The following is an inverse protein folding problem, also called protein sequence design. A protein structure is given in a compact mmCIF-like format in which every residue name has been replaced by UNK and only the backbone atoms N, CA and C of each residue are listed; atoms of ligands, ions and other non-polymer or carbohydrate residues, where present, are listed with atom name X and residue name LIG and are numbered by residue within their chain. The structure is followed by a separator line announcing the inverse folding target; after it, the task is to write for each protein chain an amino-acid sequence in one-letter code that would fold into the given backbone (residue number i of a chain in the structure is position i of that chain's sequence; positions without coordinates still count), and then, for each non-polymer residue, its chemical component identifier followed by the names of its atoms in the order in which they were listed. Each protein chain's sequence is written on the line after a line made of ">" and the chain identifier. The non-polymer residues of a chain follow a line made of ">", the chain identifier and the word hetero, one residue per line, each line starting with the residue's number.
data_IF_887632473608
#
_entry.id   IF_887632473608
#
_cell.length_a   1.000
_cell.length_b   1.000
_cell.length_c   1.000
_cell.angle_alpha   90.00
_cell.angle_beta   90.00
_cell.angle_gamma   90.00
#
_symmetry.space_group_name_H-M   'P 1'
#
loop_
_entity.id
_entity.type
_entity.pdbx_description
1 polymer ?
#
# COMPACT_ATOMS: atom_id res chain seq x y z
N UNK A 1 -9.01 -7.41 -20.05
CA UNK A 1 -8.46 -7.42 -18.72
C UNK A 1 -6.55 -7.28 -18.85
N UNK A 2 -5.72 -5.97 -18.88
CA UNK A 2 -4.66 -6.43 -19.08
C UNK A 2 -3.61 -4.87 -19.05
N UNK A 3 -3.83 -4.06 -18.68
CA UNK A 3 -3.67 -2.55 -18.72
C UNK A 3 -1.96 -2.25 -17.85
N UNK A 4 -1.52 -3.45 -17.22
CA UNK A 4 -0.68 -3.26 -16.60
C UNK A 4 0.57 -3.24 -17.52
N UNK A 5 1.15 -2.07 -17.57
CA UNK A 5 2.42 -1.65 -18.03
C UNK A 5 3.54 -1.75 -17.59
N UNK A 6 4.15 -2.74 -17.42
CA UNK A 6 5.43 -2.87 -17.19
C UNK A 6 6.91 -2.66 -18.11
N UNK A 7 8.02 -1.68 -17.60
CA UNK A 7 9.24 -1.46 -19.06
C UNK A 7 8.30 -0.86 -19.69
N UNK A 8 7.80 0.00 -20.00
CA UNK A 8 6.79 0.82 -21.01
C UNK A 8 5.99 -0.33 -21.94
N UNK A 9 6.04 -1.23 -21.59
CA UNK A 9 5.12 -1.84 -22.35
C UNK A 9 3.72 -2.75 -21.53
N UNK A 10 2.73 -2.61 -22.53
CA UNK A 10 1.30 -3.00 -21.93
C UNK A 10 1.44 -4.61 -21.73
N UNK A 11 1.43 -5.72 -20.35
CA UNK A 11 1.47 -7.26 -20.18
C UNK A 11 -0.11 -7.76 -20.13
N UNK A 12 0.02 -8.84 -20.66
CA UNK A 12 -1.28 -9.90 -20.63
C UNK A 12 -1.06 -10.57 -19.56
N UNK A 13 -1.07 -10.46 -18.31
CA UNK A 13 -1.07 -11.32 -17.37
C UNK A 13 -2.00 -11.56 -16.31
N UNK A 14 -3.43 -11.09 -16.68
CA UNK A 14 -4.35 -11.11 -16.29
C UNK A 14 -5.55 -11.52 -17.37
N UNK A 15 -5.02 -11.95 -18.18
CA UNK A 15 -6.11 -12.40 -19.67
C UNK A 15 -6.11 -13.73 -19.40
N UNK A 16 -6.03 -14.57 -18.18
CA UNK A 16 -6.64 -15.75 -17.73
C UNK A 16 -5.38 -16.66 -17.92
N UNK A 17 -4.87 -17.64 -16.60
CA UNK A 17 -4.30 -18.67 -17.07
C UNK A 17 -2.80 -18.57 -16.70
N UNK A 18 -2.47 -17.22 -16.35
CA UNK A 18 -1.42 -16.57 -16.19
C UNK A 18 -0.93 -16.28 -14.16
N UNK A 19 -1.25 -14.85 -14.17
CA UNK A 19 -0.73 -14.47 -13.03
C UNK A 19 -2.00 -13.92 -12.02
N UNK A 20 -1.90 -14.77 -11.09
CA UNK A 20 -3.11 -14.29 -10.13
C UNK A 20 -3.16 -12.81 -9.65
N UNK A 21 -1.87 -12.56 -9.43
CA UNK A 21 -1.15 -11.05 -8.60
C UNK A 21 0.12 -11.02 -9.15
N UNK A 22 0.27 -9.58 -8.95
CA UNK A 22 1.72 -8.63 -8.99
C UNK A 22 1.93 -7.85 -8.22
N UNK A 23 2.85 -7.73 -8.23
CA UNK A 23 4.28 -6.66 -7.42
C UNK A 23 3.31 -5.07 -7.92
N UNK A 24 2.70 -4.43 -6.54
CA UNK A 24 2.35 -3.00 -6.38
C UNK A 24 2.95 -1.84 -6.69
N UNK A 25 4.07 -1.98 -7.30
CA UNK A 25 4.69 -0.55 -7.43
C UNK A 25 4.40 0.13 -7.69
N UNK A 26 3.48 0.65 -8.49
CA UNK A 26 2.52 1.88 -8.66
C UNK A 26 1.74 2.27 -7.49
N UNK A 27 1.04 1.65 -6.90
CA UNK A 27 0.49 1.99 -5.39
C UNK A 27 1.23 2.41 -4.53
N UNK A 28 2.93 1.63 -4.44
CA UNK A 28 3.86 2.19 -3.44
C UNK A 28 4.10 3.52 -3.82
N UNK A 29 4.59 4.18 -5.13
CA UNK A 29 4.51 5.19 -5.68
C UNK A 29 3.73 5.93 -5.45
N UNK A 30 2.28 6.02 -5.35
CA UNK A 30 1.21 6.91 -5.53
C UNK A 30 1.49 7.36 -3.42
N UNK A 31 1.68 5.91 -2.89
CA UNK A 31 1.75 6.46 -1.38
C UNK A 31 2.74 7.21 -1.01
N UNK A 32 4.03 6.84 -1.45
CA UNK A 32 5.19 7.80 -1.02
C UNK A 32 5.55 9.08 -1.80
N UNK A 33 4.51 9.62 -2.95
CA UNK A 33 4.51 10.94 -3.54
C UNK A 33 3.42 11.62 -2.18
N UNK A 34 1.95 10.66 -2.08
CA UNK A 34 1.42 11.69 -1.59
C UNK A 34 1.49 11.68 0.01
N UNK A 35 2.72 11.03 0.62
CA UNK A 35 3.00 11.28 1.59
C UNK A 35 4.36 12.39 2.27
N UNK A 36 5.14 12.51 0.71
CA UNK A 36 6.13 13.80 0.95
C UNK A 36 5.67 14.78 0.13
N UNK A 37 4.52 14.91 -0.22
CA UNK A 37 3.56 15.55 -0.88
C UNK A 37 3.95 16.37 -1.97
N UNK A 38 4.33 15.21 -2.89
CA UNK A 38 4.68 15.03 -4.17
C UNK A 38 3.27 14.83 -5.15
N UNK A 39 2.44 14.63 -4.20
CA UNK A 39 1.09 14.47 -5.03
C UNK A 39 -0.14 15.00 -3.85
N UNK A 40 -0.96 15.42 -4.09
CA UNK A 40 -2.32 15.72 -2.98
C UNK A 40 -3.33 14.55 -3.44
N UNK A 41 -4.13 15.05 -2.27
CA UNK A 41 -5.00 13.94 -2.59
C UNK A 41 -5.58 13.91 -3.47
N UNK A 42 -6.60 14.81 -4.10
CA UNK A 42 -7.26 14.31 -5.32
C UNK A 42 -6.31 14.22 -6.21
N UNK A 43 -4.84 14.12 -6.37
CA UNK A 43 -4.32 13.61 -7.39
C UNK A 43 -4.27 12.27 -6.93
N UNK A 44 -3.83 11.68 -5.81
CA UNK A 44 -3.62 10.45 -5.30
C UNK A 44 -5.20 9.76 -5.69
N UNK A 45 -6.48 10.55 -4.85
CA UNK A 45 -7.58 9.05 -5.64
C UNK A 45 -7.77 9.31 -6.80
N UNK A 46 -7.37 10.24 -8.19
CA UNK A 46 -7.25 10.02 -9.33
C UNK A 46 -6.54 8.76 -9.90
N UNK A 47 -5.25 8.74 -9.52
CA UNK A 47 -4.01 7.37 -9.92
C UNK A 47 -4.65 6.43 -8.89
N UNK A 48 -5.28 6.48 -7.61
CA UNK A 48 -6.33 4.92 -7.03
C UNK A 48 -7.44 4.70 -8.32
N UNK A 49 -8.17 5.12 -8.72
CA UNK A 49 -9.40 5.34 -9.69
C UNK A 49 -8.47 4.40 -11.35
N UNK A 50 -7.51 5.43 -11.45
CA UNK A 50 -6.83 4.79 -12.76
C UNK A 50 -6.20 3.07 -12.52
N UNK A 51 -5.33 3.40 -11.29
CA UNK A 51 -4.92 1.96 -11.04
C UNK A 51 -6.30 0.75 -10.38
N UNK A 52 -6.91 1.24 -10.26
CA UNK A 52 -8.73 0.29 -9.95
C UNK A 52 -9.45 -0.14 -11.38
N UNK A 53 -9.44 1.14 -12.25
CA UNK A 53 -9.78 0.63 -13.85
C UNK A 53 -8.85 -0.68 -14.67
N UNK A 54 -7.49 -0.34 -14.47
CA UNK A 54 -6.40 -1.18 -15.17
C UNK A 54 -6.50 -2.42 -15.13
N UNK A 55 -7.04 -2.67 -13.81
CA UNK A 55 -6.84 -4.36 -13.14
C UNK A 55 -8.53 -4.95 -13.41
N UNK A 56 -8.59 -6.35 -13.34
CA UNK A 56 -9.57 -7.12 -13.84
C UNK A 56 -9.95 -6.69 -11.90
N UNK A 57 -11.06 -6.83 -11.33
CA UNK A 57 -11.71 -6.83 -9.89
C UNK A 57 -11.12 -7.57 -9.27
N UNK A 58 -11.03 -9.01 -9.01
CA UNK A 58 -10.53 -9.79 -8.65
C UNK A 58 -9.12 -9.61 -8.25
N UNK A 59 -8.44 -9.32 -9.45
CA UNK A 59 -7.20 -9.23 -9.80
C UNK A 59 -6.49 -7.35 -8.43
N UNK A 60 -7.49 -6.65 -8.88
CA UNK A 60 -7.21 -5.69 -8.06
C UNK A 60 -7.45 -5.89 -6.20
N UNK A 61 -8.64 -6.73 -6.09
CA UNK A 61 -8.90 -7.26 -4.55
C UNK A 61 -7.75 -7.92 -4.04
N UNK A 62 -7.42 -8.63 -4.86
CA UNK A 62 -6.48 -9.74 -4.53
C UNK A 62 -4.97 -8.97 -4.76
N UNK A 63 -4.43 -8.16 -5.33
CA UNK A 63 -3.09 -7.51 -5.82
C UNK A 63 -1.89 -7.63 -4.76
N UNK A 64 -0.79 -8.01 -5.20
CA UNK A 64 0.36 -7.81 -4.32
C UNK A 64 0.65 -6.60 -3.90
N UNK A 65 0.25 -6.15 -2.51
CA UNK A 65 0.11 -4.89 -2.36
C UNK A 65 1.71 -4.86 -1.31
N UNK A 66 3.14 -4.02 -1.73
CA UNK A 66 4.20 -3.65 -1.39
C UNK A 66 4.81 -2.39 -0.79
N UNK A 67 4.85 -1.98 0.25
CA UNK A 67 5.47 -0.85 0.26
C UNK A 67 7.49 -0.52 0.26
N UNK A 68 7.58 -2.00 0.35
CA UNK A 68 8.94 -2.27 -0.04
C UNK A 68 9.46 -3.25 -0.67
N UNK A 69 10.94 -3.86 -1.14
CA UNK A 69 11.71 -5.52 -1.51
C UNK A 69 12.58 -4.98 -1.35
N UNK A 70 13.44 -5.83 -1.70
CA UNK A 70 15.08 -6.20 -1.42
C UNK A 70 15.58 -5.71 -2.70
N UNK A 71 14.36 -4.77 -3.86
CA UNK A 71 15.07 -3.95 -5.10
C UNK A 71 14.39 -2.43 -4.90
N UNK A 72 14.18 -2.01 -3.71
CA UNK A 72 13.76 -0.83 -3.12
C UNK A 72 14.64 0.22 -2.24
N UNK A 73 14.74 1.37 -1.87
CA UNK A 73 15.30 1.73 -0.65
C UNK A 73 14.50 1.15 0.40
N UNK A 74 14.92 1.36 1.58
CA UNK A 74 13.71 0.80 2.38
C UNK A 74 12.50 2.48 2.70
N UNK A 75 11.56 1.60 3.45
CA UNK A 75 10.41 2.96 3.54
C UNK A 75 10.75 3.77 4.28
N UNK A 76 11.17 3.58 5.53
CA UNK A 76 11.55 4.54 6.27
C UNK A 76 12.91 5.41 5.82
N UNK A 77 13.40 5.20 4.94
CA UNK A 77 14.62 5.92 4.18
C UNK A 77 13.92 7.03 3.35
N UNK A 78 12.87 6.05 2.61
CA UNK A 78 12.03 7.08 1.32
C UNK A 78 11.20 8.06 2.68
N UNK A 79 11.08 8.43 3.36
CA UNK A 79 10.14 9.05 4.07
C UNK A 79 10.99 10.19 5.19
N UNK A 80 12.46 10.05 5.28
CA UNK A 80 13.42 10.73 5.59
C UNK A 80 13.42 10.79 7.51
N UNK A 81 13.43 9.21 7.50
CA UNK A 81 13.12 8.90 9.05
C UNK A 81 11.81 9.32 9.65
N UNK A 82 10.60 10.47 9.33
CA UNK A 82 9.74 10.61 9.73
C UNK A 82 8.91 9.61 9.99
N UNK A 83 8.92 9.21 11.58
CA UNK A 83 7.70 8.41 11.97
C UNK A 83 6.21 9.00 11.89
N UNK A 84 5.78 9.96 11.41
CA UNK A 84 4.51 10.22 11.34
C UNK A 84 4.14 9.96 9.88
N UNK A 85 5.05 10.03 9.10
CA UNK A 85 4.48 9.78 7.62
C UNK A 85 4.85 8.46 7.25
N UNK A 86 5.80 7.70 8.36
CA UNK A 86 5.02 6.14 8.75
C UNK A 86 4.34 5.33 9.15
N UNK A 87 3.83 6.35 9.63
CA UNK A 87 2.42 6.12 10.48
C UNK A 87 1.31 6.04 9.70
N UNK A 88 1.44 7.30 8.92
CA UNK A 88 0.24 7.89 7.68
C UNK A 88 0.32 6.94 6.89
N UNK A 89 1.21 6.11 5.92
CA UNK A 89 1.26 5.42 4.97
C UNK A 89 0.96 3.95 5.57
N UNK A 90 1.33 3.66 7.09
CA UNK A 90 1.23 2.36 7.14
C UNK A 90 -0.12 2.12 7.48
N UNK A 91 -0.81 2.86 8.12
CA UNK A 91 -2.16 2.80 8.61
C UNK A 91 -2.80 2.73 7.20
N UNK A 92 -2.50 3.87 6.39
CA UNK A 92 -3.24 3.49 4.74
C UNK A 92 -3.14 2.41 4.40
N UNK A 93 -2.06 2.10 3.93
CA UNK A 93 -2.01 0.74 3.53
C UNK A 93 -2.44 -0.90 4.25
N UNK A 94 -2.69 -0.87 4.83
CA UNK A 94 -3.59 -2.07 5.47
C UNK A 94 -4.97 -2.07 5.31
N UNK A 95 -5.37 -0.14 5.37
CA UNK A 95 -6.66 -0.48 4.41
C UNK A 95 -7.27 -0.51 3.21
N UNK A 96 -6.17 -0.12 2.19
CA UNK A 96 -6.45 -0.37 0.60
C UNK A 96 -6.64 -1.77 0.54
N UNK A 97 -7.75 -2.11 -0.90
CA UNK A 97 -7.78 -3.13 -1.56
C UNK A 97 -6.40 -3.91 -2.07
N UNK A 98 -6.18 -5.11 -1.40
CA UNK A 98 -5.12 -6.08 -1.91
C UNK A 98 -4.88 -6.92 -0.94
N UNK A 99 -3.95 -8.02 -1.14
CA UNK A 99 -2.99 -8.19 0.08
C UNK A 99 -1.58 -7.44 0.51
N UNK A 100 -1.54 -6.81 1.75
CA UNK A 100 -0.44 -5.92 2.51
C UNK A 100 0.88 -7.23 2.51
N UNK A 101 1.88 -6.82 1.93
CA UNK A 101 3.64 -7.67 2.09
C UNK A 101 4.33 -6.35 2.83
N UNK A 102 4.64 -6.89 4.18
CA UNK A 102 5.74 -6.41 4.36
C UNK A 102 7.01 -6.78 4.32
N UNK A 103 8.26 -5.85 4.06
CA UNK A 103 9.49 -6.26 3.71
C UNK A 103 10.31 -6.22 5.27
N UNK A 104 11.00 -6.99 5.75
CA UNK A 104 11.17 -7.65 7.11
C UNK A 104 12.67 -6.57 7.58
N UNK A 105 12.42 -6.47 8.73
CA UNK A 105 12.62 -5.13 9.30
C UNK A 105 12.69 -3.87 9.42
N UNK A 106 11.15 -3.43 8.56
CA UNK A 106 10.66 -2.30 7.81
C UNK A 106 9.85 -1.80 9.00
N UNK A 107 9.61 -2.61 9.80
CA UNK A 107 8.57 -3.11 11.29
C UNK A 107 9.98 -2.71 12.51
N UNK A 108 10.84 -3.34 12.29
CA UNK A 108 12.14 -2.49 13.48
C UNK A 108 12.91 -1.55 13.20
N UNK A 109 12.56 -1.08 12.16
CA UNK A 109 12.93 0.66 12.09
C UNK A 109 14.46 1.20 11.08
N UNK A 110 14.07 -0.66 10.53
CA UNK A 110 15.38 -0.48 9.41
C UNK A 110 15.28 0.48 8.17
N UNK A 111 16.58 1.73 8.45
CA UNK A 111 17.12 2.10 7.39
C UNK A 111 17.96 1.66 6.28
N UNK A 112 17.94 1.82 4.77
CA UNK A 112 18.43 1.83 3.60
C UNK A 112 18.47 1.93 2.51
N UNK A 113 19.66 2.87 1.22
CA UNK A 113 19.50 3.47 0.96
C UNK A 113 19.09 1.70 -0.60
N UNK A 114 19.74 1.95 -1.95
CA UNK A 114 19.38 0.60 -2.76
C UNK A 114 20.29 -0.47 -2.07
N UNK A 115 19.95 -1.45 -3.24
CA UNK A 115 21.02 -2.95 -2.92
C UNK A 115 22.45 -2.06 -2.49
N UNK A 116 22.88 -2.67 -2.05
CA UNK A 116 23.14 -3.44 -1.06
C UNK A 116 22.38 -3.26 0.26
N UNK A 117 22.15 -1.56 0.58
CA UNK A 117 21.72 -1.00 1.62
C UNK A 117 20.86 -1.69 2.37
N UNK A 118 19.45 -1.80 1.32
CA UNK A 118 18.36 -2.18 1.51
C UNK A 118 18.39 -3.97 2.61
N UNK A 119 19.43 -4.21 2.14
CA UNK A 119 19.50 -5.94 3.02
C UNK A 119 20.15 -6.00 3.97
N UNK A 120 20.43 -5.24 5.08
CA UNK A 120 21.18 -4.93 6.03
C UNK A 120 20.47 -6.56 6.94
N UNK A 121 21.30 -7.05 7.99
CA UNK A 121 21.03 -7.53 8.95
C UNK A 121 19.68 -7.07 9.78
N UNK A 122 18.38 -8.46 10.42
CA UNK A 122 17.81 -7.58 10.99
C UNK A 122 18.12 -7.54 12.38
N UNK A 123 17.92 -6.40 13.43
CA UNK A 123 18.39 -5.67 14.35
C UNK A 123 17.62 -6.52 15.43
N UNK A 124 18.05 -7.83 15.48
CA UNK A 124 17.51 -8.79 16.63
C UNK A 124 17.99 -7.92 18.20
N UNK A 125 16.86 -7.82 19.19
CA UNK A 125 16.93 -7.52 20.56
C UNK A 125 17.19 -5.30 20.52
N UNK A 126 17.16 -5.37 19.50
CA UNK A 126 17.44 -3.49 18.98
C UNK A 126 16.01 -3.04 17.64
N UNK A 127 15.30 -3.62 17.90
CA UNK A 127 14.04 -3.27 17.52
C UNK A 127 13.81 -1.75 18.14
N UNK A 128 13.51 -0.89 17.01
CA UNK A 128 12.96 0.70 17.33
C UNK A 128 11.12 0.08 18.04
N UNK A 129 10.57 -0.12 19.18
CA UNK A 129 10.02 -0.35 19.59
C UNK A 129 8.48 0.70 19.03
N UNK A 130 8.82 2.15 18.83
CA UNK A 130 7.85 2.82 18.62
C UNK A 130 7.31 2.50 16.77
N UNK A 131 8.04 1.93 16.29
CA UNK A 131 7.94 1.60 15.01
C UNK A 131 7.39 0.37 14.95
N UNK A 132 7.78 -0.85 15.72
CA UNK A 132 6.78 -2.12 16.18
C UNK A 132 5.38 -1.13 16.45
N UNK A 133 5.21 -0.49 17.48
CA UNK A 133 3.56 -0.18 17.74
C UNK A 133 2.90 0.36 16.61
N UNK A 134 3.73 1.21 15.71
CA UNK A 134 2.94 1.75 14.56
C UNK A 134 2.51 0.21 13.59
N UNK A 135 3.32 -0.57 13.48
CA UNK A 135 2.88 -1.66 12.59
C UNK A 135 1.92 -2.30 13.61
N UNK A 136 2.53 -2.70 14.50
CA UNK A 136 1.32 -3.49 15.46
C UNK A 136 -0.68 -2.51 15.47
N UNK A 137 -0.25 -1.17 15.57
CA UNK A 137 -1.68 -0.82 16.06
C UNK A 137 -2.19 -0.76 14.58
N UNK A 138 -1.50 -0.68 13.16
CA UNK A 138 -2.54 -0.59 11.98
C UNK A 138 -2.97 -2.04 11.82
N UNK A 139 -2.43 -3.03 11.97
CA UNK A 139 -3.14 -4.35 11.93
C UNK A 139 -4.08 -4.63 12.44
N UNK A 140 -3.92 -4.19 13.44
CA UNK A 140 -5.23 -4.33 14.92
C UNK A 140 -6.62 -3.53 13.94
N UNK A 141 -6.16 -2.68 13.77
CA UNK A 141 -7.16 -1.27 13.63
C UNK A 141 -7.83 -2.00 12.71
N UNK A 142 -7.14 -2.66 11.36
CA UNK A 142 -7.24 -3.02 9.53
C UNK A 142 -8.27 -4.23 9.82
N UNK A 143 -7.85 -5.01 10.96
CA UNK A 143 -8.72 -6.70 10.99
C UNK A 143 -9.78 -6.13 11.20
N UNK A 144 -10.78 -5.72 10.34
CA UNK A 144 -12.24 -6.23 10.42
C UNK A 144 -12.35 -7.18 8.34
N UNK A 145 -12.70 -8.60 8.99
CA UNK A 145 -12.68 -9.87 7.65
C UNK A 145 -13.91 -9.14 6.97
N UNK A 146 -14.71 -8.41 7.28
CA UNK A 146 -16.24 -8.23 6.92
C UNK A 146 -15.54 -7.61 5.54
N UNK A 147 -14.92 -5.89 5.96
CA UNK A 147 -14.49 -5.03 5.51
C UNK A 147 -13.63 -5.20 4.44
N UNK A 148 -12.73 -5.83 4.49
CA UNK A 148 -11.00 -6.17 3.66
C UNK A 148 -11.78 -7.86 3.04
N UNK A 149 -12.92 -8.36 2.93
CA UNK A 149 -13.33 -9.04 2.25
C UNK A 149 -13.34 -8.90 0.26
N UNK A 150 -13.01 -9.75 -0.05
CA UNK A 150 -12.46 -9.52 -1.63
C UNK A 150 -14.07 -8.77 -2.52
N UNK A 151 -15.39 -9.02 -1.98
CA UNK A 151 -16.57 -8.90 -2.72
C UNK A 151 -17.20 -7.51 -1.74
N UNK A 152 -16.01 -6.53 -1.11
CA UNK A 152 -16.22 -5.58 -0.41
C UNK A 152 -16.35 -4.63 -1.44
N UNK A 153 -16.77 -3.54 -1.57
CA UNK A 153 -16.75 -2.31 -2.39
C UNK A 153 -16.49 -1.38 -1.96
N UNK A 154 -15.73 -1.14 -2.87
CA UNK A 154 -14.20 -0.14 -2.54
C UNK A 154 -14.61 1.39 -3.70
N UNK A 155 -14.92 2.74 -2.91
CA UNK A 155 -14.85 3.99 -3.19
C UNK A 155 -14.34 4.76 -2.86
N UNK A 156 -13.55 5.39 -3.41
CA UNK A 156 -12.51 6.58 -2.68
C UNK A 156 -13.26 7.77 -3.03
N UNK A 157 -13.11 8.58 -2.44
CA UNK A 157 -13.47 10.12 -2.57
C UNK A 157 -12.52 11.39 -2.17
N UNK A 158 -12.78 12.20 -2.45
CA UNK A 158 -11.96 13.46 -2.09
C UNK A 158 -12.94 14.53 -1.17
N UNK A 159 -12.18 15.26 -0.43
CA UNK A 159 -13.34 15.70 0.20
C UNK A 159 -12.42 17.39 0.45
N UNK A 160 -12.74 18.87 0.17
CA UNK A 160 -11.60 19.66 0.40
C UNK A 160 -10.08 19.41 -0.03
N UNK A 161 -9.16 19.35 1.33
CA UNK A 161 -7.38 19.24 0.46
C UNK A 161 -7.50 17.53 0.85
N UNK A 162 -8.48 16.93 1.31
CA UNK A 162 -8.40 15.39 1.93
C UNK A 162 -9.21 14.63 1.03
N UNK A 163 -8.68 13.13 1.46
CA UNK A 163 -9.41 12.03 0.95
C UNK A 163 -9.63 10.81 1.43
N UNK A 164 -10.63 9.99 1.42
CA UNK A 164 -11.51 9.06 1.89
C UNK A 164 -11.84 8.00 1.17
N UNK A 165 -12.31 6.96 1.17
CA UNK A 165 -12.70 5.89 0.91
C UNK A 165 -13.90 5.04 1.93
N UNK A 166 -15.23 4.34 0.66
CA UNK A 166 -15.78 3.65 1.40
C UNK A 166 -15.06 2.47 1.09
N UNK A 167 -15.90 1.46 2.28
CA UNK A 167 -15.54 0.16 2.19
C UNK A 167 -17.27 -0.55 2.13
N UNK A 168 -17.43 -1.52 1.29
CA UNK A 168 -18.81 -1.65 1.84
C UNK A 168 -19.29 -3.09 1.65
N UNK A 169 -19.85 -3.88 2.32
CA UNK A 169 -20.51 -4.96 1.88
C UNK A 169 -22.43 -5.31 1.83
N UNK A 170 -22.43 -6.52 2.26
CA UNK A 170 -24.01 -6.23 2.62
C UNK A 170 -24.82 -6.23 3.77
N UNK A 171 -23.72 -6.45 4.51
CA UNK A 171 -23.95 -6.23 6.01
C UNK A 171 -23.26 -4.64 6.68
N UNK A 172 -22.33 -4.19 6.19
CA UNK A 172 -21.72 -2.92 7.05
C UNK A 172 -21.23 -2.32 5.90
N UNK A 173 -20.84 -0.75 5.84
CA UNK A 173 -20.40 0.39 6.03
C UNK A 173 -19.11 0.45 6.20
N UNK A 174 -17.91 1.24 6.01
CA UNK A 174 -17.12 1.72 6.97
C UNK A 174 -16.58 2.85 5.93
N UNK A 175 -16.52 4.02 6.73
CA UNK A 175 -15.65 5.10 5.85
C UNK A 175 -14.59 5.33 6.60
N UNK A 176 -13.54 5.17 5.82
CA UNK A 176 -11.92 5.83 6.39
C UNK A 176 -11.78 7.08 5.90
N UNK A 177 -10.82 7.92 6.67
CA UNK A 177 -11.12 9.55 6.18
C UNK A 177 -9.38 9.52 6.68
N UNK A 178 -8.56 10.53 5.49
CA UNK A 178 -7.52 10.78 5.50
C UNK A 178 -6.45 12.06 5.17
#
# INVERSE_FOLDING_TARGET
>A
ASNKQAYGKRRQYFEGGELNAVMNYPLRSMLIDLTNGQLNAAGFVRQLMTLKENYPTNAFAFNFNNIGSHDTPRILTMLDGDRRKLQFIVSLFYWLPGVPCLYYGDEAGLTGGKDPDNRAFYPWGHEDQAVLDIYQIALQTAFDPAALAAGAAFFPFTFEDSFGFVRQNDTQTLVVLA
#
